data_IF_239234362687
#
_entry.id   IF_239234362687
#
_cell.length_a   1.000
_cell.length_b   1.000
_cell.length_c   1.000
_cell.angle_alpha   90.00
_cell.angle_beta   90.00
_cell.angle_gamma   90.00
#
_symmetry.space_group_name_H-M   'P 1'
#
loop_
_entity.id
_entity.type
_entity.pdbx_description
1 polymer ?
#
# COMPACT_ATOMS: atom_id res chain seq x y z
N UNK A 1 -0.42 14.51 -6.55
CA UNK A 1 -0.44 15.31 -5.81
C UNK A 1 1.14 15.62 -5.94
N UNK A 2 2.56 14.76 -5.10
CA UNK A 2 3.83 14.51 -5.46
C UNK A 2 4.23 14.92 -6.58
N UNK A 3 4.28 14.43 -7.93
CA UNK A 3 4.10 14.47 -9.17
C UNK A 3 4.26 15.93 -9.48
N UNK A 4 2.68 16.70 -8.99
CA UNK A 4 2.60 18.07 -9.36
C UNK A 4 3.29 19.03 -8.56
N UNK A 5 3.72 18.73 -7.58
CA UNK A 5 4.79 19.54 -6.82
C UNK A 5 5.99 19.63 -7.46
N UNK A 6 6.75 18.76 -7.86
CA UNK A 6 7.80 18.27 -8.38
C UNK A 6 7.65 19.38 -9.76
N UNK A 7 6.26 18.97 -10.41
CA UNK A 7 6.68 20.05 -11.69
C UNK A 7 6.10 20.94 -11.43
N UNK A 8 5.63 21.76 -10.52
CA UNK A 8 5.37 23.09 -9.77
C UNK A 8 6.88 23.74 -9.21
N UNK A 9 7.30 23.26 -8.72
CA UNK A 9 9.19 23.48 -8.31
C UNK A 9 9.73 23.52 -9.45
N UNK A 10 9.80 23.02 -10.64
CA UNK A 10 10.22 23.42 -12.21
C UNK A 10 9.95 24.29 -12.77
N UNK A 11 8.68 24.79 -13.00
CA UNK A 11 7.94 25.88 -13.23
C UNK A 11 8.46 27.01 -13.01
N UNK A 12 8.65 26.99 -11.38
CA UNK A 12 8.96 28.22 -10.14
C UNK A 12 10.31 28.80 -10.54
N UNK A 13 11.00 27.48 -10.99
CA UNK A 13 12.70 27.13 -10.63
C UNK A 13 12.89 27.55 -9.13
N UNK A 14 12.45 26.82 -8.27
CA UNK A 14 12.66 26.51 -6.58
C UNK A 14 14.23 26.12 -6.33
N UNK A 15 14.90 26.18 -6.07
CA UNK A 15 16.23 25.92 -6.40
C UNK A 15 15.87 25.30 -4.59
N UNK A 16 15.48 25.26 -3.84
CA UNK A 16 15.50 24.98 -2.21
C UNK A 16 14.30 24.36 -2.21
N UNK A 17 13.74 23.54 -3.31
CA UNK A 17 12.88 22.22 -3.23
C UNK A 17 13.07 21.23 -3.38
N UNK A 18 13.03 20.56 -2.43
CA UNK A 18 13.32 18.72 -2.91
C UNK A 18 12.59 17.85 -2.76
N UNK A 19 12.14 16.57 -2.36
CA UNK A 19 11.49 15.48 -2.61
C UNK A 19 12.14 14.19 -2.22
N UNK A 20 11.59 13.71 -1.07
CA UNK A 20 12.81 12.09 -1.22
C UNK A 20 11.73 11.35 -1.57
N UNK A 21 11.73 10.67 -2.31
CA UNK A 21 10.14 9.49 -3.10
C UNK A 21 10.73 8.39 -2.25
N UNK A 22 9.40 7.87 -1.96
CA UNK A 22 9.36 6.75 -1.22
C UNK A 22 7.80 5.78 -1.83
N UNK A 23 7.86 6.36 -3.00
CA UNK A 23 6.23 6.10 -3.76
C UNK A 23 6.31 4.27 -3.93
N UNK A 24 5.18 4.07 -3.42
CA UNK A 24 5.46 2.43 -3.91
C UNK A 24 3.99 1.84 -4.81
N UNK A 25 3.91 1.19 -5.91
CA UNK A 25 3.48 0.09 -6.70
C UNK A 25 2.39 -1.44 -6.10
N UNK A 26 1.27 -1.04 -5.95
CA UNK A 26 0.86 -1.95 -5.46
C UNK A 26 0.48 -3.45 -6.32
N UNK A 27 0.81 -3.56 -7.69
CA UNK A 27 0.55 -5.22 -8.09
C UNK A 27 2.12 -5.25 -8.09
N UNK A 28 3.11 -5.18 -7.95
CA UNK A 28 4.00 -5.73 -7.45
C UNK A 28 4.07 -6.19 -6.30
N UNK A 29 3.78 -5.51 -5.10
CA UNK A 29 3.60 -5.86 -4.01
C UNK A 29 2.82 -7.15 -3.65
N UNK A 30 1.60 -7.01 -4.49
CA UNK A 30 0.62 -8.32 -4.19
C UNK A 30 1.09 -9.56 -5.00
N UNK A 31 2.05 -9.31 -5.93
CA UNK A 31 2.70 -10.30 -6.89
C UNK A 31 3.32 -10.89 -5.65
N UNK A 32 4.58 -10.13 -4.94
CA UNK A 32 5.38 -10.71 -4.03
C UNK A 32 4.83 -11.05 -3.06
N UNK A 33 3.63 -10.69 -2.71
CA UNK A 33 2.83 -11.34 -1.40
C UNK A 33 2.26 -12.64 -1.83
N UNK A 34 1.72 -12.96 -2.99
CA UNK A 34 1.29 -14.11 -3.46
C UNK A 34 2.58 -15.49 -4.12
N UNK A 35 3.89 -14.64 -4.33
CA UNK A 35 4.55 -16.21 -4.72
C UNK A 35 5.18 -16.39 -3.14
N UNK A 36 5.13 -15.96 -1.96
CA UNK A 36 5.13 -15.94 -0.51
C UNK A 36 4.49 -17.69 -0.15
N UNK A 37 5.37 -18.33 0.28
CA UNK A 37 5.19 -20.09 0.32
C UNK A 37 4.26 -20.34 1.50
N UNK A 38 3.88 -18.75 2.34
CA UNK A 38 2.98 -18.93 3.89
C UNK A 38 1.61 -17.88 3.12
N UNK A 39 1.56 -17.31 1.84
CA UNK A 39 0.34 -17.16 1.55
C UNK A 39 -0.63 -17.92 1.36
N UNK A 40 -1.69 -17.28 2.40
CA UNK A 40 -2.96 -17.77 2.52
C UNK A 40 -4.41 -17.48 2.01
N UNK A 41 -4.41 -16.48 0.74
CA UNK A 41 -5.11 -15.41 0.56
C UNK A 41 -5.97 -15.80 -0.88
N UNK A 42 -7.32 -15.94 -0.43
CA UNK A 42 -7.91 -16.61 -1.48
C UNK A 42 -8.36 -15.85 -2.28
N UNK A 43 -8.85 -14.02 -2.28
CA UNK A 43 -8.90 -13.50 -2.95
C UNK A 43 -8.98 -11.87 -2.22
N UNK A 44 -8.56 -11.02 -2.89
CA UNK A 44 -8.51 -9.27 -2.87
C UNK A 44 -9.65 -8.92 -2.94
N UNK A 45 -9.37 -7.63 -1.86
CA UNK A 45 -10.27 -6.58 -1.84
C UNK A 45 -9.17 -5.23 -2.59
N UNK A 46 -9.60 -5.12 -3.62
CA UNK A 46 -8.73 -3.67 -4.17
C UNK A 46 -8.84 -2.79 -3.65
N UNK A 47 -8.07 -1.57 -3.34
CA UNK A 47 -8.22 -0.23 -3.24
C UNK A 47 -8.89 0.73 -4.22
N UNK A 48 -9.88 1.30 -3.63
CA UNK A 48 -10.90 1.92 -4.67
C UNK A 48 -9.66 3.73 -5.16
N UNK A 49 -9.17 3.87 -3.94
CA UNK A 49 -8.40 5.14 -4.33
C UNK A 49 -7.07 5.17 -5.02
N UNK A 50 -6.42 4.12 -5.33
CA UNK A 50 -5.54 4.09 -5.60
C UNK A 50 -5.58 3.47 -7.42
N UNK A 51 -7.13 2.68 -7.92
CA UNK A 51 -7.77 2.23 -8.69
C UNK A 51 -8.44 3.38 -9.58
N UNK A 52 -8.67 4.48 -8.55
CA UNK A 52 -9.42 5.28 -9.17
C UNK A 52 -8.25 6.18 -9.94
N UNK A 53 -7.24 6.32 -9.64
CA UNK A 53 -6.18 6.94 -10.17
C UNK A 53 -5.60 5.80 -11.08
N UNK A 54 -5.09 4.54 -11.24
CA UNK A 54 -3.99 3.96 -11.73
C UNK A 54 -5.30 3.05 -12.83
N UNK A 55 -6.38 3.13 -12.52
CA UNK A 55 -6.74 2.21 -12.77
C UNK A 55 -6.81 0.76 -12.23
N UNK A 56 -7.60 -0.39 -13.03
CA UNK A 56 -7.89 -1.99 -12.60
C UNK A 56 -7.52 -3.02 -13.79
N UNK A 57 -6.89 -2.37 -14.41
CA UNK A 57 -5.92 -3.23 -15.60
C UNK A 57 -4.58 -4.33 -15.49
N UNK A 58 -3.97 -3.44 -14.35
CA UNK A 58 -2.68 -3.66 -14.10
C UNK A 58 -3.22 -5.77 -13.28
N UNK A 59 -4.45 -5.13 -12.06
CA UNK A 59 -4.79 -6.49 -11.85
C UNK A 59 -5.20 -7.87 -13.01
N UNK A 60 -5.46 -7.68 -13.88
CA UNK A 60 -5.85 -9.19 -14.84
C UNK A 60 -4.95 -9.79 -14.86
N UNK A 61 -3.34 -9.62 -15.85
CA UNK A 61 -2.37 -10.46 -15.50
C UNK A 61 -2.17 -11.66 -13.56
N UNK A 62 -2.14 -10.41 -13.39
CA UNK A 62 -2.51 -11.01 -11.74
C UNK A 62 -3.22 -12.14 -11.43
N UNK A 63 -4.71 -12.09 -11.62
CA UNK A 63 -6.09 -12.65 -12.00
C UNK A 63 -5.67 -13.68 -12.61
N UNK A 64 -5.44 -13.88 -13.46
CA UNK A 64 -5.10 -15.38 -14.03
C UNK A 64 -3.92 -15.98 -13.96
N UNK A 65 -2.88 -15.57 -13.88
CA UNK A 65 -1.43 -15.94 -13.29
C UNK A 65 -1.75 -16.61 -11.75
N UNK A 66 -2.50 -16.26 -10.98
CA UNK A 66 -2.45 -16.95 -9.58
C UNK A 66 -3.98 -17.42 -9.30
N UNK A 67 -5.27 -17.18 -10.49
CA UNK A 67 -6.46 -17.88 -10.02
C UNK A 67 -6.48 -17.33 -8.99
N UNK A 68 -7.06 -16.03 -8.52
CA UNK A 68 -7.50 -15.44 -7.64
C UNK A 68 -8.05 -14.34 -7.90
N UNK A 69 -9.28 -14.24 -6.96
CA UNK A 69 -10.37 -13.06 -7.53
C UNK A 69 -9.69 -11.73 -6.91
N UNK A 70 -9.88 -10.67 -7.65
CA UNK A 70 -9.23 -9.18 -7.29
C UNK A 70 -10.90 -8.31 -7.69
N UNK A 71 -11.85 -7.97 -6.07
CA UNK A 71 -12.58 -7.09 -6.41
C UNK A 71 -12.41 -5.84 -5.98
N UNK A 72 -12.48 -4.63 -6.81
CA UNK A 72 -12.23 -3.24 -6.68
C UNK A 72 -13.68 -2.78 -5.65
N UNK A 73 -12.80 -2.50 -4.79
CA UNK A 73 -14.00 -1.72 -3.74
C UNK A 73 -14.21 -0.40 -3.22
N UNK A 74 -15.26 0.11 -3.08
CA UNK A 74 -15.03 1.29 -2.08
C UNK A 74 -14.68 1.48 -0.94
N UNK A 75 -15.18 2.16 0.33
CA UNK A 75 -14.86 2.27 1.22
C UNK A 75 -15.87 2.53 2.32
N UNK A 76 -17.44 2.52 1.76
CA UNK A 76 -18.37 2.46 2.03
C UNK A 76 -18.99 0.58 3.26
N UNK A 77 -19.59 0.76 4.31
CA UNK A 77 -19.69 -0.68 4.82
C UNK A 77 -20.05 -1.84 3.61
N UNK A 78 -21.39 -0.80 3.01
CA UNK A 78 -21.72 -1.83 1.68
C UNK A 78 -21.25 -2.04 1.04
N UNK A 79 -19.80 -1.08 0.17
CA UNK A 79 -19.21 -1.56 -0.64
C UNK A 79 -18.46 -2.56 -0.27
N UNK A 80 -17.77 -3.11 1.15
CA UNK A 80 -16.56 -3.69 1.68
C UNK A 80 -17.64 -5.20 1.48
N UNK A 81 -18.66 -5.33 1.79
CA UNK A 81 -19.77 -6.28 1.84
C UNK A 81 -20.34 -6.74 0.98
N UNK A 82 -20.14 -5.72 -0.23
CA UNK A 82 -20.80 -6.54 -2.10
C UNK A 82 -19.53 -6.99 -2.15
N UNK A 83 -17.85 -6.24 -2.16
CA UNK A 83 -17.01 -6.80 -2.74
C UNK A 83 -16.58 -8.15 -2.10
N UNK A 84 -17.08 -8.30 -0.58
CA UNK A 84 -16.77 -9.69 0.05
C UNK A 84 -17.66 -10.69 -1.00
N UNK A 85 -19.05 -10.35 -0.84
CA UNK A 85 -20.01 -11.30 -1.46
C UNK A 85 -19.32 -11.65 -2.84
N UNK A 86 -18.92 -10.68 -3.82
CA UNK A 86 -18.60 -11.13 -4.93
C UNK A 86 -17.78 -11.79 -5.21
N UNK A 87 -16.57 -11.49 -4.46
CA UNK A 87 -15.24 -12.65 -4.21
C UNK A 87 -15.60 -13.92 -3.94
N UNK A 88 -16.59 -13.93 -2.71
CA UNK A 88 -16.92 -15.28 -2.19
C UNK A 88 -17.78 -15.95 -3.47
N UNK A 89 -18.57 -15.05 -4.04
CA UNK A 89 -19.19 -15.98 -5.62
C UNK A 89 -18.14 -16.24 -6.72
N UNK A 90 -17.57 -15.65 -6.78
CA UNK A 90 -16.60 -16.16 -7.75
C UNK A 90 -15.61 -17.74 -7.13
N UNK A 91 -15.57 -17.52 -6.22
CA UNK A 91 -14.63 -18.84 -5.23
C UNK A 91 -15.39 -20.01 -5.55
N UNK A 92 -17.13 -19.88 -5.17
CA UNK A 92 -17.67 -20.99 -5.24
C UNK A 92 -17.73 -21.70 -6.43
N UNK A 93 -18.00 -20.63 -7.77
CA UNK A 93 -17.86 -21.25 -9.17
C UNK A 93 -16.87 -21.28 -10.02
N UNK A 94 -15.33 -21.35 -8.98
CA UNK A 94 -14.07 -21.64 -9.38
C UNK A 94 -13.77 -20.35 -10.79
N UNK A 95 -13.62 -19.28 -10.21
CA UNK A 95 -13.81 -17.79 -11.92
C UNK A 95 -12.96 -17.21 -10.83
N UNK A 96 -11.88 -16.67 -11.67
CA UNK A 96 -11.15 -15.73 -11.35
C UNK A 96 -10.47 -14.52 -12.33
N UNK A 97 -11.60 -13.68 -11.67
CA UNK A 97 -11.75 -12.13 -12.61
C UNK A 97 -11.90 -11.53 -11.47
N UNK A 98 -11.40 -10.49 -12.13
CA UNK A 98 -10.97 -8.98 -11.61
C UNK A 98 -12.76 -8.16 -11.71
N UNK A 99 -12.76 -7.64 -10.91
CA UNK A 99 -14.56 -7.02 -10.80
C UNK A 99 -13.99 -5.25 -10.40
N UNK A 100 -15.07 -4.85 -10.81
CA UNK A 100 -15.07 -3.38 -10.22
C UNK A 100 -16.36 -2.92 -9.69
N UNK A 101 -16.72 -3.20 -8.16
CA UNK A 101 -18.08 -2.96 -7.76
C UNK A 101 -17.95 -1.46 -7.23
N UNK A 102 -16.67 -0.68 -7.53
CA UNK A 102 -16.65 0.82 -7.46
C UNK A 102 -16.91 1.87 -8.67
N UNK A 103 -17.22 0.97 -9.31
CA UNK A 103 -17.82 1.79 -10.53
C UNK A 103 -17.96 3.26 -11.17
N UNK A 104 -18.41 3.82 -9.93
CA UNK A 104 -19.12 5.03 -9.46
C UNK A 104 -17.78 6.25 -9.71
N UNK A 105 -16.23 5.29 -9.32
CA UNK A 105 -15.26 6.20 -8.97
C UNK A 105 -14.39 5.51 -9.70
N UNK A 106 -14.43 4.57 -10.34
CA UNK A 106 -12.81 3.83 -10.59
C UNK A 106 -13.52 3.36 -12.16
N UNK A 107 -12.54 3.41 -13.58
CA UNK A 107 -12.78 3.28 -14.52
C UNK A 107 -11.48 2.12 -14.84
N UNK A 108 -11.64 1.52 -16.15
CA UNK A 108 -10.54 0.56 -16.13
C UNK A 108 -9.07 1.13 -16.45
N UNK A 109 -9.60 1.91 -17.08
CA UNK A 109 -8.10 3.05 -17.55
C UNK A 109 -7.35 3.76 -16.45
N UNK A 110 -8.11 3.87 -15.58
CA UNK A 110 -8.31 5.19 -14.45
C UNK A 110 -8.01 6.18 -14.76
N UNK A 111 -7.49 6.78 -13.89
CA UNK A 111 -7.04 8.55 -14.67
C UNK A 111 -6.29 8.65 -16.15
N UNK A 112 -5.95 8.77 -17.20
CA UNK A 112 -5.30 9.22 -17.53
C UNK A 112 -4.54 10.12 -17.64
N UNK A 113 -4.54 11.50 -17.61
CA UNK A 113 -4.20 13.14 -16.94
C UNK A 113 -3.07 12.45 -16.21
N UNK A 114 -3.65 12.14 -14.67
CA UNK A 114 -2.86 11.84 -13.81
C UNK A 114 -1.68 10.73 -13.51
N UNK A 115 -2.09 9.91 -14.57
CA UNK A 115 -0.75 8.59 -14.81
C UNK A 115 0.23 8.93 -15.67
N UNK A 116 -0.10 10.39 -16.44
CA UNK A 116 0.86 11.21 -17.27
C UNK A 116 1.53 11.68 -16.64
N UNK A 117 0.93 12.64 -15.57
CA UNK A 117 2.02 13.37 -14.45
C UNK A 117 2.57 12.84 -13.73
N UNK A 118 2.43 11.42 -13.33
CA UNK A 118 3.14 10.73 -12.38
C UNK A 118 4.25 10.55 -13.67
N UNK A 119 4.14 9.64 -14.65
CA UNK A 119 5.35 9.40 -15.63
C UNK A 119 6.34 10.12 -16.24
N UNK A 120 5.78 11.40 -16.27
CA UNK A 120 6.38 12.73 -16.41
C UNK A 120 7.85 12.98 -15.50
N UNK A 121 7.05 12.65 -14.02
CA UNK A 121 8.09 12.75 -13.10
C UNK A 121 8.95 11.52 -12.88
N UNK A 122 8.00 10.20 -12.79
CA UNK A 122 8.77 9.57 -11.80
C UNK A 122 8.84 8.02 -13.03
N UNK A 123 10.02 7.52 -12.88
CA UNK A 123 10.37 6.32 -13.44
C UNK A 123 9.94 5.14 -12.53
N UNK A 124 9.57 4.08 -13.09
CA UNK A 124 9.69 2.87 -12.02
C UNK A 124 11.41 2.12 -11.43
N UNK A 125 11.31 1.98 -10.04
CA UNK A 125 12.23 1.14 -9.92
C UNK A 125 12.05 0.46 -8.74
N UNK A 126 13.18 -0.51 -8.40
CA UNK A 126 13.23 -1.31 -6.90
C UNK A 126 13.27 -0.44 -5.75
N UNK A 127 11.93 -1.42 -4.83
CA UNK A 127 11.95 -0.51 -3.54
C UNK A 127 12.08 -1.52 -2.37
N UNK A 128 12.48 -1.02 -1.25
CA UNK A 128 11.92 -1.93 0.00
C UNK A 128 11.12 -1.55 0.46
N UNK A 129 10.17 -2.42 1.02
CA UNK A 129 9.28 -2.56 1.87
C UNK A 129 9.27 -3.01 3.08
N UNK A 130 9.29 -1.83 3.94
CA UNK A 130 9.58 -2.30 5.41
C UNK A 130 8.79 -3.74 5.87
N UNK A 131 9.54 -4.45 6.93
CA UNK A 131 8.85 -5.95 6.96
C UNK A 131 9.17 -6.93 5.65
N UNK A 132 8.63 -6.50 4.41
CA UNK A 132 8.87 -7.76 3.49
C UNK A 132 10.09 -7.87 2.89
N UNK A 133 10.81 -6.91 2.54
CA UNK A 133 12.16 -6.80 1.78
C UNK A 133 12.35 -5.96 0.72
N UNK A 134 13.26 -6.12 -0.28
CA UNK A 134 13.04 -5.33 -1.94
C UNK A 134 12.09 -6.49 -2.25
N UNK A 135 11.23 -5.01 -3.08
CA UNK A 135 10.47 -6.40 -4.21
C UNK A 135 11.25 -5.24 -5.46
N UNK A 136 11.34 -6.04 -6.16
CA UNK A 136 11.67 -5.65 -8.25
C UNK A 136 10.59 -4.61 -8.08
N UNK A 137 10.83 -3.26 -9.27
CA UNK A 137 9.73 -2.86 -10.08
C UNK A 137 8.77 -2.32 -9.33
N UNK A 138 8.85 -2.00 -7.59
CA UNK A 138 7.63 -2.32 -6.66
C UNK A 138 7.16 -0.41 -6.00
N UNK A 139 8.63 0.21 -7.00
CA UNK A 139 8.61 1.99 -6.26
C UNK A 139 9.14 2.88 -7.43
N UNK A 140 8.44 4.20 -6.93
CA UNK A 140 8.94 5.30 -8.07
C UNK A 140 10.35 6.05 -7.30
N UNK A 141 11.36 6.22 -8.85
CA UNK A 141 12.43 6.93 -8.79
C UNK A 141 11.91 8.00 -9.35
N UNK A 142 13.11 8.98 -9.62
CA UNK A 142 12.94 10.45 -9.94
C UNK A 142 13.49 10.47 -11.07
N UNK A 143 13.06 10.86 -12.49
CA UNK A 143 13.07 10.71 -13.65
C UNK A 143 14.41 11.52 -13.70
N UNK A 144 15.31 11.43 -14.99
CA UNK A 144 16.32 12.24 -15.60
C UNK A 144 16.01 14.03 -15.32
N UNK A 145 15.25 14.28 -15.65
CA UNK A 145 14.69 15.38 -15.91
C UNK A 145 14.60 16.31 -14.62
N UNK A 146 14.19 15.72 -14.18
CA UNK A 146 14.04 16.13 -12.31
C UNK A 146 15.08 16.05 -11.60
N UNK A 147 16.02 15.28 -11.64
CA UNK A 147 17.05 15.35 -10.75
C UNK A 147 17.06 16.12 -9.93
N UNK A 148 17.39 17.55 -10.42
CA UNK A 148 17.60 18.53 -9.58
C UNK A 148 16.50 18.73 -8.25
N UNK A 149 15.57 17.85 -8.09
CA UNK A 149 14.50 17.82 -7.59
C UNK A 149 14.51 16.24 -6.53
N UNK A 150 15.82 15.80 -6.54
CA UNK A 150 15.77 14.43 -6.05
C UNK A 150 16.34 14.41 -4.54
N UNK A 151 15.58 14.51 -3.53
CA UNK A 151 16.54 14.82 -2.21
C UNK A 151 17.36 13.38 -1.85
N UNK A 152 17.29 12.39 -2.57
CA UNK A 152 18.27 11.48 -2.02
C UNK A 152 19.19 11.22 -2.76
N UNK A 153 19.64 11.84 -3.78
CA UNK A 153 20.69 11.88 -4.94
C UNK A 153 21.50 13.34 -3.61
N UNK A 154 20.48 14.95 -3.82
CA UNK A 154 21.48 15.72 -3.60
C UNK A 154 22.08 15.67 -2.12
N UNK A 155 21.33 15.08 -1.13
CA UNK A 155 21.80 14.83 -0.23
C UNK A 155 22.79 13.40 0.34
N UNK A 156 22.72 13.02 -0.79
CA UNK A 156 23.83 11.58 -0.36
C UNK A 156 23.11 10.48 0.52
N UNK A 157 22.04 9.88 0.22
CA UNK A 157 20.99 9.80 1.45
C UNK A 157 20.31 8.15 0.90
N UNK A 158 20.55 8.20 -0.47
CA UNK A 158 20.52 6.29 -0.97
C UNK A 158 21.03 5.74 -0.38
N UNK A 159 22.19 5.21 0.58
CA UNK A 159 22.57 4.51 1.18
C UNK A 159 22.15 4.18 2.68
N UNK A 160 21.49 4.69 3.07
CA UNK A 160 21.14 4.91 4.54
C UNK A 160 19.74 3.39 4.98
N UNK A 161 20.27 2.42 6.26
CA UNK A 161 19.67 1.61 6.29
C UNK A 161 19.40 1.53 7.39
N UNK A 162 18.26 1.16 7.96
CA UNK A 162 17.53 1.71 9.15
C UNK A 162 17.17 -0.19 9.99
N UNK A 163 17.76 -0.19 10.82
CA UNK A 163 17.38 -1.38 11.17
C UNK A 163 16.00 -1.38 12.25
N UNK A 164 15.41 -2.37 12.10
CA UNK A 164 13.98 -2.53 12.47
C UNK A 164 14.12 -3.41 13.74
N UNK A 165 13.10 -2.69 14.62
CA UNK A 165 13.33 -3.62 15.85
C UNK A 165 12.81 -4.87 15.54
N UNK A 166 13.73 -6.28 15.99
CA UNK A 166 13.67 -7.21 16.10
C UNK A 166 12.71 -7.68 16.65
N UNK A 167 12.05 -7.02 18.12
CA UNK A 167 10.86 -7.48 18.48
C UNK A 167 9.19 -7.27 17.43
N UNK A 168 9.87 -6.71 16.76
CA UNK A 168 7.94 -6.34 15.70
C UNK A 168 8.19 -7.33 14.69
N UNK A 169 6.81 -7.68 14.74
CA UNK A 169 6.42 -8.55 13.72
C UNK A 169 5.65 -8.23 13.02
N UNK A 170 6.09 -6.75 12.05
CA UNK A 170 5.57 -6.18 11.32
C UNK A 170 5.28 -6.66 9.84
N UNK A 171 6.33 -7.03 9.32
CA UNK A 171 6.04 -7.92 8.00
C UNK A 171 4.86 -8.85 7.96
N UNK A 172 4.77 -9.78 8.88
CA UNK A 172 4.39 -10.92 9.25
C UNK A 172 2.75 -10.76 9.08
N UNK A 173 2.28 -9.37 9.39
CA UNK A 173 1.08 -8.29 9.85
C UNK A 173 0.95 -8.42 8.55
N UNK A 174 1.53 -7.41 7.74
CA UNK A 174 1.45 -6.38 6.62
C UNK A 174 1.48 -7.95 5.45
N UNK A 175 1.85 -8.85 5.14
CA UNK A 175 1.81 -10.38 4.67
C UNK A 175 0.47 -11.34 4.90
N UNK A 176 -0.45 -10.65 6.43
CA UNK A 176 -1.29 -10.97 6.66
C UNK A 176 -1.74 -12.27 7.06
N UNK A 177 -0.54 -12.89 7.25
CA UNK A 177 -0.16 -14.21 8.36
C UNK A 177 -0.41 -14.05 9.43
N UNK A 178 0.13 -13.36 10.22
CA UNK A 178 -0.39 -12.90 11.39
C UNK A 178 -0.86 -11.65 11.89
N UNK A 179 -2.39 -11.52 12.73
CA UNK A 179 -2.96 -10.26 12.91
C UNK A 179 -2.10 -9.45 14.11
N UNK A 180 -2.47 -8.09 14.40
CA UNK A 180 -1.39 -7.12 15.08
C UNK A 180 -1.52 -7.75 16.54
N UNK A 181 -2.61 -8.22 17.36
CA UNK A 181 -3.02 -8.87 18.75
C UNK A 181 -2.13 -10.24 18.68
N UNK A 182 -1.51 -10.94 17.99
CA UNK A 182 0.10 -11.90 17.87
C UNK A 182 0.83 -11.69 18.15
N UNK A 183 0.86 -10.30 18.12
CA UNK A 183 2.50 -9.20 18.47
C UNK A 183 2.77 -9.15 19.93
N UNK A 184 3.56 -9.54 20.43
CA UNK A 184 4.55 -9.79 21.81
C UNK A 184 3.99 -8.04 22.36
N UNK A 185 4.19 -7.06 21.63
CA UNK A 185 4.66 -5.66 21.62
C UNK A 185 3.73 -4.69 21.14
N UNK A 186 2.28 -5.40 20.97
CA UNK A 186 0.81 -4.50 20.30
C UNK A 186 0.55 -4.32 21.79
N UNK A 187 0.11 -2.85 21.75
CA UNK A 187 -0.37 -1.97 22.96
C UNK A 187 0.36 -2.26 24.23
N UNK A 188 1.10 -2.70 24.31
CA UNK A 188 2.37 -2.52 25.29
C UNK A 188 3.42 -1.38 24.74
N UNK A 189 4.68 -1.89 24.67
CA UNK A 189 5.57 -0.98 24.08
C UNK A 189 5.61 -0.29 22.40
N UNK A 190 4.77 -1.17 22.09
CA UNK A 190 4.25 -0.47 20.96
C UNK A 190 3.05 0.00 20.87
N UNK A 191 2.10 0.83 20.79
CA UNK A 191 1.16 2.39 20.74
C UNK A 191 1.41 3.03 19.77
N UNK A 192 0.58 4.40 19.19
CA UNK A 192 0.29 4.99 18.45
C UNK A 192 1.55 6.22 18.62
N UNK A 193 1.46 6.50 19.94
CA UNK A 193 2.17 7.63 20.79
C UNK A 193 4.24 6.88 20.60
N UNK A 194 4.17 5.56 20.07
CA UNK A 194 5.60 4.65 20.61
C UNK A 194 5.24 4.15 20.03
N UNK A 195 5.50 4.51 18.28
CA UNK A 195 5.57 2.98 17.47
C UNK A 195 6.71 2.33 17.24
N UNK A 196 6.48 0.94 16.96
CA UNK A 196 7.90 0.09 17.04
C UNK A 196 8.35 -0.18 15.46
N UNK A 197 7.25 -0.05 14.88
CA UNK A 197 6.75 -0.95 13.18
C UNK A 197 5.85 0.29 12.30
N UNK A 198 5.99 0.14 11.12
CA UNK A 198 5.71 0.62 10.38
C UNK A 198 3.79 0.86 10.46
N UNK A 199 3.33 -0.19 10.40
CA UNK A 199 1.67 -0.07 10.67
C UNK A 199 1.13 0.10 11.94
N UNK A 200 2.03 0.93 12.74
CA UNK A 200 1.47 1.58 14.03
C UNK A 200 1.49 2.92 13.72
N UNK A 201 2.33 3.52 12.64
CA UNK A 201 2.42 4.66 12.38
C UNK A 201 1.89 5.64 11.68
N UNK A 202 1.29 5.24 10.88
CA UNK A 202 -0.56 5.78 9.75
C UNK A 202 -1.22 5.22 11.06
N UNK A 203 -2.15 5.97 11.12
CA UNK A 203 -3.56 5.66 11.31
C UNK A 203 -4.32 4.51 10.42
N UNK A 204 -3.93 4.87 8.87
CA UNK A 204 -4.44 3.71 8.35
C UNK A 204 -3.78 2.54 8.47
N UNK A 205 -2.91 2.23 9.36
CA UNK A 205 -1.76 1.17 9.45
C UNK A 205 -2.67 -0.01 10.01
N UNK A 206 -2.44 -1.30 9.61
CA UNK A 206 -3.37 -2.22 10.16
C UNK A 206 -2.87 -2.51 11.83
N UNK A 207 -1.86 -2.52 12.88
CA UNK A 207 -1.43 -1.85 14.00
C UNK A 207 -2.30 -0.73 14.55
N UNK A 208 -2.02 0.35 14.37
CA UNK A 208 -2.84 1.34 14.75
C UNK A 208 -4.80 1.33 14.53
N UNK A 209 -5.25 0.48 13.75
CA UNK A 209 -6.59 0.82 12.94
C UNK A 209 -6.91 -0.40 14.21
N UNK A 210 -6.02 -1.77 14.60
CA UNK A 210 -6.85 -2.70 15.92
C UNK A 210 -6.42 -2.25 16.85
N UNK A 211 -5.35 -1.33 17.62
CA UNK A 211 -5.25 -0.33 18.38
C UNK A 211 -6.73 0.57 18.72
N UNK A 212 -6.69 1.09 17.90
CA UNK A 212 -7.97 1.84 18.20
C UNK A 212 -9.30 1.57 18.08
N UNK A 213 -9.69 0.14 17.21
CA UNK A 213 -11.03 -0.27 17.23
C UNK A 213 -10.83 -1.77 18.16
N UNK A 214 -9.81 -2.35 18.45
CA UNK A 214 -9.96 -3.51 19.51
C UNK A 214 -10.55 -2.82 21.14
N UNK A 215 -12.06 -3.42 21.27
CA UNK A 215 -12.39 -3.79 22.03
C UNK A 215 -11.85 -3.72 23.81
N UNK A 216 -11.67 -4.73 23.58
CA UNK A 216 -10.45 -5.36 24.83
C UNK A 216 -9.53 -4.70 25.21
N UNK A 217 -8.72 -3.91 24.36
CA UNK A 217 -7.76 -2.87 24.95
C UNK A 217 -8.80 -1.24 25.52
N UNK A 218 -9.71 -1.52 25.44
CA UNK A 218 -10.88 -0.18 26.36
C UNK A 218 -11.52 -0.53 27.35
N UNK A 219 -11.00 -1.95 27.54
CA UNK A 219 -11.39 -2.28 28.76
C UNK A 219 -11.36 -1.94 30.49
N UNK A 220 -10.09 -0.94 30.45
CA UNK A 220 -10.27 -1.15 31.88
C UNK A 220 -9.96 0.51 32.46
N UNK A 221 -10.28 1.59 31.63
CA UNK A 221 -10.98 2.89 31.74
C UNK A 221 -11.94 3.80 32.33
N UNK A 222 -12.91 2.17 32.27
CA UNK A 222 -14.28 2.65 33.30
C UNK A 222 -14.34 1.94 34.34
N UNK A 223 -14.04 2.18 35.61
CA UNK A 223 -13.48 2.21 36.94
C UNK A 223 -13.23 3.04 37.66
N UNK A 224 -13.45 4.65 37.73
CA UNK A 224 -13.18 5.71 38.37
C UNK A 224 -14.50 6.49 39.04
#
# INVERSE_FOLDING_TARGET
>A
ANALSVIQAKKLNLPNYSILVSHVLVPPAMEAILDDEFCNIDAFLGAGHVAAIMGYEDYFPLAEKYQIPIVITGFEPLDLVQGIHHAVKQLEKGIYKVENQYARAVKAEGNLEAKAVIEEVFGIGDREWRGIGNIPKSGYVIQPDYRAYDAAEKFGISSIRVEEDPSCIAGDVLKGIKKPAACPEFGKRCTPASPLGAPMVSSEGACAAYYHFNSSLHGNEINE
#
